data_IF_046104003129
#
_entry.id   IF_046104003129
#
_cell.length_a   1.000
_cell.length_b   1.000
_cell.length_c   1.000
_cell.angle_alpha   90.00
_cell.angle_beta   90.00
_cell.angle_gamma   90.00
#
_symmetry.space_group_name_H-M   'P 1'
#
loop_
_entity.id
_entity.type
_entity.pdbx_description
1 polymer ?
#
# COMPACT_ATOMS: atom_id res chain seq x y z
N UNK A 1 -49.94 -29.46 76.98
CA UNK A 1 -50.17 -29.50 78.37
C UNK A 1 -49.13 -29.41 79.18
N UNK A 2 -49.30 -28.55 79.98
CA UNK A 2 -48.32 -27.98 81.40
C UNK A 2 -47.06 -28.46 81.44
N UNK A 3 -46.49 -27.16 81.60
CA UNK A 3 -44.97 -27.15 82.60
C UNK A 3 -45.58 -27.06 84.25
N UNK A 4 -44.59 -27.64 84.73
CA UNK A 4 -44.79 -26.98 86.41
C UNK A 4 -43.68 -26.11 86.65
N UNK A 5 -44.40 -24.95 86.91
CA UNK A 5 -43.55 -23.57 87.90
C UNK A 5 -43.25 -23.46 88.81
N UNK A 6 -42.30 -23.19 89.28
CA UNK A 6 -41.99 -22.16 90.70
C UNK A 6 -40.58 -22.33 91.28
N UNK A 7 -40.14 -20.96 91.79
CA UNK A 7 -40.03 -20.60 92.79
C UNK A 7 -39.02 -19.02 92.22
N UNK A 8 -40.23 -18.31 93.02
CA UNK A 8 -40.09 -16.82 93.12
C UNK A 8 -39.11 -16.22 94.71
N UNK A 9 -38.09 -15.53 94.39
CA UNK A 9 -37.58 -14.64 95.53
C UNK A 9 -37.26 -13.19 95.10
N UNK A 10 -37.62 -12.69 95.40
CA UNK A 10 -37.05 -11.23 95.49
C UNK A 10 -35.81 -10.28 95.75
N UNK A 11 -35.90 -9.28 94.88
CA UNK A 11 -34.32 -8.91 95.26
C UNK A 11 -34.12 -8.36 97.17
N UNK A 12 -32.89 -8.18 97.38
CA UNK A 12 -32.08 -6.70 97.98
C UNK A 12 -30.78 -6.74 97.68
N UNK A 13 -30.58 -5.83 97.02
CA UNK A 13 -29.07 -4.45 97.28
C UNK A 13 -27.92 -5.11 98.13
N UNK A 14 -26.92 -5.54 98.01
CA UNK A 14 -25.39 -4.88 98.07
C UNK A 14 -24.42 -5.35 97.75
N UNK A 15 -23.73 -4.35 96.59
CA UNK A 15 -22.24 -4.57 96.45
C UNK A 15 -21.85 -3.87 95.69
N UNK A 16 -21.32 -2.63 96.12
CA UNK A 16 -21.20 -1.31 95.43
C UNK A 16 -19.37 -1.31 94.63
N UNK A 17 -19.05 -2.39 95.50
CA UNK A 17 -17.69 -2.88 95.32
C UNK A 17 -16.81 -3.37 93.95
N UNK A 18 -18.00 -4.69 93.82
CA UNK A 18 -18.06 -5.46 92.32
C UNK A 18 -17.94 -4.75 91.07
N UNK A 19 -18.55 -4.14 91.10
CA UNK A 19 -19.27 -2.79 89.99
C UNK A 19 -17.27 -1.68 89.80
N UNK A 20 -17.25 -1.30 90.89
CA UNK A 20 -15.62 -0.58 90.61
C UNK A 20 -14.72 -1.05 89.99
N UNK A 21 -14.38 -2.50 90.96
CA UNK A 21 -13.06 -3.31 90.30
C UNK A 21 -13.53 -3.84 89.41
N UNK A 22 -14.63 -4.24 88.17
CA UNK A 22 -14.66 -4.41 86.94
C UNK A 22 -14.41 -3.18 85.80
N UNK A 23 -14.32 -1.90 86.59
CA UNK A 23 -14.05 -0.97 85.75
C UNK A 23 -12.55 -0.39 85.89
N UNK A 24 -11.75 -0.78 86.94
CA UNK A 24 -10.44 -0.77 87.24
C UNK A 24 -9.55 -1.71 86.31
N UNK A 25 -10.21 -3.02 85.96
CA UNK A 25 -9.54 -4.09 85.22
C UNK A 25 -9.53 -4.12 83.68
N UNK A 26 -10.74 -2.71 83.36
CA UNK A 26 -10.56 -2.43 82.13
C UNK A 26 -9.84 -1.34 81.33
N UNK A 27 -9.06 -0.43 82.76
CA UNK A 27 -8.21 0.47 82.41
C UNK A 27 -6.89 0.07 82.55
N UNK A 28 -6.69 -1.44 82.41
CA UNK A 28 -5.03 -1.57 82.24
C UNK A 28 -4.60 -2.27 81.39
N UNK A 29 -5.51 -2.50 80.08
CA UNK A 29 -4.76 -3.21 78.67
C UNK A 29 -5.01 -1.88 77.41
N UNK A 30 -4.82 -0.95 77.91
CA UNK A 30 -4.70 0.75 76.63
C UNK A 30 -3.15 1.53 77.02
N UNK A 31 -2.26 0.50 76.53
CA UNK A 31 -1.07 0.89 76.23
C UNK A 31 0.12 0.11 75.14
N UNK A 32 0.47 0.70 74.38
CA UNK A 32 1.42 0.19 73.44
C UNK A 32 1.46 -0.63 71.73
N UNK A 33 0.29 -0.26 71.48
CA UNK A 33 0.78 -0.96 69.82
C UNK A 33 1.57 -0.13 68.81
N UNK A 34 2.90 0.58 69.05
CA UNK A 34 2.99 1.16 68.09
C UNK A 34 2.75 1.55 66.53
N UNK A 35 2.24 2.61 66.45
CA UNK A 35 1.65 3.12 64.99
C UNK A 35 2.88 2.45 64.22
N UNK A 36 2.51 1.66 63.55
CA UNK A 36 3.30 0.97 62.24
C UNK A 36 2.97 2.29 61.03
N UNK A 37 3.96 3.57 60.94
CA UNK A 37 3.87 4.15 59.84
C UNK A 37 3.62 4.08 58.52
N UNK A 38 2.06 3.72 58.21
CA UNK A 38 1.56 3.15 57.09
C UNK A 38 2.24 4.34 55.91
N UNK A 39 3.60 3.50 55.27
CA UNK A 39 3.49 4.05 54.34
C UNK A 39 2.53 4.35 53.19
N UNK A 40 2.25 5.28 52.05
CA UNK A 40 0.97 5.12 51.20
C UNK A 40 1.15 3.85 50.61
N UNK A 41 0.53 2.77 50.47
CA UNK A 41 0.42 1.66 50.21
C UNK A 41 0.54 2.29 48.78
N UNK A 42 1.82 1.78 47.79
CA UNK A 42 2.17 2.56 46.58
C UNK A 42 1.01 1.80 45.68
N UNK A 43 0.61 2.52 45.14
CA UNK A 43 -0.75 2.30 44.28
C UNK A 43 -0.69 1.89 43.00
N UNK A 44 0.94 0.55 42.82
CA UNK A 44 1.18 0.68 41.93
C UNK A 44 1.95 -1.11 41.91
N UNK A 45 1.22 -1.82 42.79
CA UNK A 45 1.25 -3.64 42.26
C UNK A 45 -0.36 -3.84 42.04
N UNK A 46 -1.02 -3.67 41.96
CA UNK A 46 -2.31 -3.78 40.92
C UNK A 46 -2.38 -3.24 39.85
N UNK A 47 -1.87 -2.11 39.30
CA UNK A 47 -2.08 -1.97 38.02
C UNK A 47 -1.05 -2.90 36.99
N UNK A 48 -0.17 -3.50 37.24
CA UNK A 48 0.52 -4.42 36.47
C UNK A 48 0.25 -5.69 35.91
N UNK A 49 -1.16 -6.21 36.42
CA UNK A 49 -1.47 -7.39 35.64
C UNK A 49 -3.35 -6.87 35.54
N UNK A 50 -2.91 -6.00 35.02
CA UNK A 50 -4.49 -6.20 34.11
C UNK A 50 -4.71 -5.86 32.68
N UNK A 51 -5.21 -6.88 31.96
CA UNK A 51 -5.21 -7.32 30.59
C UNK A 51 -5.03 -5.83 29.58
N UNK A 52 -4.34 -6.02 29.23
CA UNK A 52 -3.83 -4.79 27.87
C UNK A 52 -3.57 -4.99 26.61
N UNK A 53 -4.03 -4.53 25.72
CA UNK A 53 -3.07 -4.49 24.05
C UNK A 53 -1.74 -4.18 24.35
N UNK A 54 -0.45 -4.64 23.81
CA UNK A 54 0.69 -4.02 23.60
C UNK A 54 1.25 -3.10 22.94
N UNK A 55 -0.25 -2.83 22.20
CA UNK A 55 -0.04 -1.77 21.02
C UNK A 55 -0.85 -0.07 21.52
N UNK A 56 0.26 0.70 21.53
CA UNK A 56 -0.38 2.07 21.46
C UNK A 56 -1.77 2.42 20.52
N UNK A 57 -1.77 2.08 19.51
CA UNK A 57 -2.74 2.69 19.13
C UNK A 57 -4.05 1.17 18.81
N UNK A 58 -5.10 1.55 19.18
CA UNK A 58 -6.11 0.61 19.29
C UNK A 58 -7.28 0.27 18.19
N UNK A 59 -6.73 1.66 17.16
CA UNK A 59 -7.74 1.59 15.74
C UNK A 59 -5.94 1.53 15.11
N UNK A 60 -6.23 0.50 13.96
CA UNK A 60 -5.11 0.46 12.66
C UNK A 60 -6.05 0.43 11.68
N UNK A 61 -5.24 0.40 10.53
CA UNK A 61 -5.49 0.18 9.12
C UNK A 61 -4.66 -0.10 8.36
N UNK A 62 -4.84 -1.36 7.94
CA UNK A 62 -3.83 -2.79 7.40
C UNK A 62 -4.19 -2.90 6.05
N UNK A 63 -3.38 -2.70 4.66
CA UNK A 63 -3.71 -2.71 3.34
C UNK A 63 -3.04 -4.86 3.23
N UNK A 64 -4.19 -5.25 2.21
CA UNK A 64 -3.41 -6.63 2.33
C UNK A 64 -3.71 -7.03 0.52
N UNK A 65 -2.77 -7.50 -0.33
CA UNK A 65 -3.11 -7.94 -1.41
C UNK A 65 -3.72 -8.96 -1.60
N UNK A 66 -4.79 -9.02 -2.63
CA UNK A 66 -5.97 -9.75 -3.03
C UNK A 66 -5.44 -10.96 -3.51
N UNK A 67 -5.58 -11.95 -2.96
CA UNK A 67 -4.97 -13.62 -2.84
C UNK A 67 -4.30 -13.73 -2.10
N UNK A 68 -3.62 -13.35 -1.52
CA UNK A 68 -2.70 -13.63 -0.40
C UNK A 68 -2.77 -14.09 0.80
N UNK A 69 -2.07 -13.98 1.77
CA UNK A 69 -2.84 -14.17 3.37
C UNK A 69 -2.57 -13.39 4.27
N UNK A 70 -2.91 -12.54 5.14
CA UNK A 70 -3.15 -11.82 6.18
C UNK A 70 -3.32 -12.54 7.44
N UNK A 71 -2.88 -12.32 8.58
CA UNK A 71 -2.50 -12.16 9.87
C UNK A 71 -2.92 -10.81 10.97
N UNK A 72 -4.07 -10.68 11.13
CA UNK A 72 -4.59 -9.51 12.44
C UNK A 72 -3.98 -9.77 13.32
N UNK A 73 -2.90 -8.92 13.87
CA UNK A 73 -2.42 -9.14 15.47
C UNK A 73 -3.22 -8.59 16.13
N UNK A 74 -3.12 -9.35 17.69
CA UNK A 74 -3.50 -8.60 18.71
C UNK A 74 -3.09 -9.33 19.64
N UNK A 75 -1.82 -8.51 19.71
CA UNK A 75 -1.39 -8.94 21.48
C UNK A 75 -1.45 -8.18 22.54
N UNK A 76 -1.95 -9.22 23.43
CA UNK A 76 -2.44 -9.25 25.17
C UNK A 76 -1.52 -9.54 26.33
N UNK A 77 -0.97 -8.49 26.87
CA UNK A 77 -0.02 -9.02 28.01
C UNK A 77 -1.19 -8.88 29.28
N UNK A 78 -1.09 -9.60 30.51
CA UNK A 78 -1.75 -9.92 31.60
C UNK A 78 -3.24 -10.71 31.36
N UNK A 79 -3.30 -11.20 30.13
CA UNK A 79 -4.50 -11.68 29.84
C UNK A 79 -5.31 -12.94 31.10
N UNK A 80 -4.68 -13.69 31.76
CA UNK A 80 -4.93 -14.32 33.00
C UNK A 80 -6.13 -15.15 32.79
N UNK A 81 -7.55 -15.13 32.99
CA UNK A 81 -8.58 -16.57 33.25
C UNK A 81 -9.85 -15.42 31.96
N UNK A 82 -9.09 -14.39 31.49
CA UNK A 82 -9.91 -13.49 30.42
C UNK A 82 -9.91 -14.48 29.15
N UNK A 83 -10.34 -14.07 28.08
CA UNK A 83 -10.57 -14.72 26.62
C UNK A 83 -10.57 -13.30 25.59
N UNK A 84 -9.64 -14.04 24.73
CA UNK A 84 -9.35 -12.91 23.54
C UNK A 84 -10.55 -13.61 21.99
N UNK A 85 -11.50 -12.46 21.76
CA UNK A 85 -12.15 -13.11 20.73
C UNK A 85 -12.58 -12.19 19.83
N UNK A 86 -12.51 -12.44 18.62
CA UNK A 86 -12.28 -12.12 16.80
C UNK A 86 -13.86 -11.55 16.32
N UNK A 87 -14.16 -10.31 16.30
CA UNK A 87 -15.59 -10.13 15.60
C UNK A 87 -15.13 -9.60 14.14
N UNK A 88 -16.13 -9.51 13.28
CA UNK A 88 -16.51 -8.60 12.56
C UNK A 88 -17.69 -7.62 12.46
N UNK A 89 -17.35 -6.55 11.76
CA UNK A 89 -18.53 -5.64 11.70
C UNK A 89 -18.96 -5.26 10.36
N UNK A 90 -20.28 -5.73 10.56
CA UNK A 90 -21.07 -5.49 9.01
C UNK A 90 -21.83 -4.53 9.12
N UNK A 91 -22.06 -3.29 8.83
CA UNK A 91 -22.90 -2.00 9.35
C UNK A 91 -22.68 -2.08 10.85
N UNK A 92 -24.26 -2.44 11.28
CA UNK A 92 -24.51 -2.39 13.31
C UNK A 92 -24.61 -3.92 13.15
N UNK A 93 -24.02 -4.61 12.41
CA UNK A 93 -24.11 -6.02 13.14
C UNK A 93 -22.54 -6.43 13.17
N UNK A 94 -22.53 -7.34 14.51
CA UNK A 94 -21.79 -7.80 15.06
C UNK A 94 -21.53 -9.59 14.35
N UNK A 95 -20.03 -10.20 14.18
CA UNK A 95 -20.49 -11.56 13.97
C UNK A 95 -18.99 -11.96 14.60
N UNK A 96 -18.99 -12.89 15.47
CA UNK A 96 -18.70 -13.67 15.76
C UNK A 96 -17.38 -14.76 15.03
N UNK A 97 -15.95 -14.78 15.17
CA UNK A 97 -15.08 -15.23 14.30
C UNK A 97 -14.74 -16.25 14.97
N UNK A 98 -14.25 -15.84 15.95
CA UNK A 98 -12.98 -16.79 17.06
C UNK A 98 -13.46 -16.45 18.21
N UNK A 99 -13.72 -17.07 19.13
CA UNK A 99 -13.28 -17.11 20.84
C UNK A 99 -12.71 -17.89 21.21
N UNK A 100 -11.42 -17.44 21.71
CA UNK A 100 -10.64 -18.40 22.15
C UNK A 100 -9.93 -18.98 21.00
N UNK A 101 -9.53 -20.33 21.64
CA UNK A 101 -8.66 -20.96 19.85
C UNK A 101 -9.74 -21.68 19.21
N UNK A 102 -11.30 -21.09 19.48
CA UNK A 102 -12.23 -22.07 18.43
C UNK A 102 -12.63 -20.87 17.39
N UNK A 103 -13.10 -21.58 16.27
CA UNK A 103 -13.59 -20.32 15.32
C UNK A 103 -14.62 -21.16 15.00
N UNK A 104 -15.99 -20.03 14.63
CA UNK A 104 -17.11 -20.72 14.45
C UNK A 104 -17.90 -19.61 13.11
N UNK A 105 -17.11 -19.17 12.39
CA UNK A 105 -16.95 -18.37 11.26
C UNK A 105 -17.12 -19.44 10.50
N UNK A 106 -18.25 -19.61 9.36
CA UNK A 106 -17.99 -20.85 8.30
C UNK A 106 -17.45 -21.16 7.51
N UNK A 107 -16.82 -20.19 7.02
CA UNK A 107 -15.64 -20.20 5.94
C UNK A 107 -14.13 -20.59 6.70
N UNK A 108 -13.87 -21.92 6.12
CA UNK A 108 -12.10 -22.19 6.48
C UNK A 108 -11.55 -21.41 6.15
N UNK A 109 -11.11 -20.48 5.51
CA UNK A 109 -10.06 -19.79 5.38
C UNK A 109 -9.97 -18.14 6.39
N UNK A 110 -10.94 -18.48 7.10
CA UNK A 110 -10.72 -17.67 8.51
C UNK A 110 -10.40 -18.73 10.20
N UNK A 111 -9.35 -18.78 10.18
CA UNK A 111 -8.97 -19.39 11.66
C UNK A 111 -7.90 -18.60 12.61
N UNK A 112 -8.09 -18.80 14.21
CA UNK A 112 -6.87 -18.15 14.95
C UNK A 112 -5.49 -19.33 14.96
N UNK A 113 -4.55 -18.15 14.69
CA UNK A 113 -3.38 -18.29 14.89
C UNK A 113 -2.78 -17.83 16.45
N UNK A 114 -2.21 -18.39 17.13
CA UNK A 114 -1.27 -18.16 18.64
C UNK A 114 0.10 -18.31 18.18
N UNK A 115 0.48 -16.62 17.79
CA UNK A 115 2.19 -16.56 18.34
C UNK A 115 2.82 -16.52 19.33
N UNK A 116 3.89 -16.88 20.00
CA UNK A 116 4.15 -16.85 21.32
C UNK A 116 5.24 -15.64 21.32
N UNK A 117 5.50 -14.55 22.04
CA UNK A 117 3.98 -14.66 23.26
C UNK A 117 2.79 -13.89 23.22
N UNK A 118 1.68 -14.24 23.18
CA UNK A 118 0.69 -13.20 23.85
C UNK A 118 -0.23 -12.82 22.53
N UNK A 119 0.48 -12.96 21.17
CA UNK A 119 -0.47 -12.48 20.49
C UNK A 119 -1.14 -13.72 19.20
N UNK A 120 -2.55 -13.34 19.61
CA UNK A 120 -3.68 -14.28 19.07
C UNK A 120 -3.59 -13.30 18.09
N UNK A 121 -3.55 -14.21 16.45
CA UNK A 121 -3.85 -13.55 15.48
C UNK A 121 -4.85 -14.57 14.61
N UNK A 122 -5.49 -13.41 13.97
CA UNK A 122 -6.79 -13.77 13.35
C UNK A 122 -5.84 -14.13 11.90
N UNK A 123 -6.22 -15.08 11.14
CA UNK A 123 -6.04 -15.81 9.72
C UNK A 123 -6.46 -15.56 9.05
N UNK A 124 -6.64 -14.95 7.97
CA UNK A 124 -7.67 -15.11 6.60
C UNK A 124 -6.62 -15.05 5.83
N UNK A 125 -6.82 -16.75 4.93
CA UNK A 125 -5.95 -17.25 3.59
C UNK A 125 -6.79 -16.49 2.65
N UNK A 126 -6.35 -16.72 0.95
CA UNK A 126 -7.14 -16.15 -0.01
C UNK A 126 -7.85 -15.03 0.01
N UNK A 127 -7.21 -13.77 0.68
CA UNK A 127 -7.80 -12.68 1.05
C UNK A 127 -8.85 -12.18 -0.30
N UNK A 128 -10.35 -11.74 -0.34
CA UNK A 128 -11.23 -11.07 -1.24
C UNK A 128 -11.45 -10.28 -0.93
N UNK A 129 -12.17 -9.15 -2.04
CA UNK A 129 -12.89 -8.19 -1.87
C UNK A 129 -14.10 -7.74 -0.83
N UNK A 130 -14.44 -9.30 -0.83
CA UNK A 130 -15.83 -9.50 0.40
C UNK A 130 -14.76 -9.25 1.64
N UNK A 131 -13.91 -9.26 1.79
CA UNK A 131 -13.20 -9.44 2.92
C UNK A 131 -12.52 -8.01 3.90
N UNK A 132 -12.84 -7.37 3.04
CA UNK A 132 -12.90 -5.28 3.25
C UNK A 132 -13.48 -5.22 4.23
N UNK A 133 -13.48 -4.32 5.39
CA UNK A 133 -13.82 -4.12 6.22
C UNK A 133 -13.50 -3.74 7.29
N UNK A 134 -14.28 -4.03 8.57
CA UNK A 134 -13.99 -3.93 9.96
C UNK A 134 -13.99 -4.68 10.84
N UNK A 135 -12.43 -5.10 11.58
CA UNK A 135 -12.19 -6.37 12.51
C UNK A 135 -12.16 -6.04 14.21
N UNK A 136 -12.52 -6.47 14.97
CA UNK A 136 -12.17 -6.16 16.18
C UNK A 136 -11.45 -7.40 17.39
N UNK A 137 -10.44 -7.12 17.43
CA UNK A 137 -10.28 -8.33 18.56
C UNK A 137 -10.66 -7.41 20.21
N UNK A 138 -11.16 -8.36 20.53
CA UNK A 138 -12.40 -7.76 22.28
C UNK A 138 -11.40 -9.35 23.27
N UNK A 139 -11.38 -8.28 24.20
CA UNK A 139 -11.00 -9.27 25.69
C UNK A 139 -12.09 -9.34 26.71
N UNK A 140 -12.41 -9.95 27.17
CA UNK A 140 -13.68 -10.58 28.15
C UNK A 140 -13.43 -9.43 29.04
N UNK A 141 -13.09 -8.42 29.55
CA UNK A 141 -13.45 -7.38 30.70
C UNK A 141 -14.21 -6.92 30.92
N UNK A 142 -14.49 -6.66 31.84
CA UNK A 142 -15.34 -5.19 32.13
C UNK A 142 -15.03 -4.11 32.52
N UNK A 143 -15.28 -2.79 31.47
CA UNK A 143 -16.01 -2.83 29.93
C UNK A 143 -14.58 -3.50 29.09
N UNK A 144 -15.23 -4.30 28.22
CA UNK A 144 -14.42 -4.79 27.53
C UNK A 144 -13.43 -4.02 26.64
N UNK A 145 -12.52 -4.59 26.34
CA UNK A 145 -11.29 -3.74 25.88
C UNK A 145 -11.21 -4.48 24.59
N UNK A 146 -11.22 -2.92 23.37
CA UNK A 146 -11.38 -3.58 21.95
C UNK A 146 -10.54 -2.87 21.08
N UNK A 147 -9.74 -3.68 20.36
CA UNK A 147 -8.56 -3.04 19.25
C UNK A 147 -9.87 -3.21 17.59
N UNK A 148 -9.44 -2.19 17.35
CA UNK A 148 -10.43 -2.19 16.08
C UNK A 148 -9.42 -2.36 15.34
N UNK A 149 -9.60 -2.97 13.89
CA UNK A 149 -8.66 -3.10 12.58
C UNK A 149 -9.59 -2.67 11.32
N UNK A 150 -9.12 -2.16 10.74
CA UNK A 150 -9.85 -1.70 9.18
C UNK A 150 -9.01 -2.34 7.64
N UNK A 151 -9.13 -3.40 7.76
CA UNK A 151 -8.75 -4.47 6.63
C UNK A 151 -9.18 -3.92 5.29
N UNK A 152 -8.05 -3.27 4.54
CA UNK A 152 -8.40 -3.08 3.12
C UNK A 152 -7.60 -4.03 2.07
N UNK A 153 -8.29 -4.28 0.71
CA UNK A 153 -8.12 -5.05 0.02
C UNK A 153 -7.75 -4.43 -1.69
N UNK A 154 -6.52 -4.68 -1.56
CA UNK A 154 -5.74 -3.52 -2.80
C UNK A 154 -5.35 -5.08 -3.56
N UNK A 155 -5.48 -4.56 -4.93
CA UNK A 155 -5.46 -4.45 -6.20
C UNK A 155 -4.19 -4.11 -6.90
N UNK A 156 -2.84 -4.09 -7.42
CA UNK A 156 -1.90 -3.49 -7.66
C UNK A 156 -2.24 -3.19 -9.26
N UNK A 157 -1.75 -1.68 -9.20
CA UNK A 157 -2.53 -1.23 -11.06
C UNK A 157 -1.10 -1.08 -11.13
N UNK A 158 -0.69 -1.65 -12.53
CA UNK A 158 0.69 -1.40 -13.61
C UNK A 158 0.19 -0.96 -14.39
N UNK A 159 1.10 0.48 -14.77
CA UNK A 159 0.98 1.62 -16.01
C UNK A 159 2.48 1.99 -16.58
N UNK A 160 3.01 1.78 -17.76
CA UNK A 160 3.59 2.44 -18.37
C UNK A 160 3.39 3.36 -18.84
N UNK A 161 4.61 4.51 -18.84
CA UNK A 161 3.80 5.67 -19.01
C UNK A 161 5.09 6.34 -19.80
N UNK A 162 4.71 7.17 -20.97
CA UNK A 162 5.68 7.76 -21.53
C UNK A 162 6.03 9.24 -20.93
N UNK A 163 7.26 10.09 -21.42
CA UNK A 163 7.86 11.22 -20.47
C UNK A 163 6.95 12.30 -20.46
N UNK A 164 5.58 11.79 -20.68
CA UNK A 164 4.47 13.47 -20.23
C UNK A 164 4.11 12.36 -19.47
N UNK A 165 3.96 11.32 -19.17
CA UNK A 165 3.17 10.65 -17.97
C UNK A 165 1.87 10.26 -18.47
N UNK A 166 1.40 9.80 -20.10
CA UNK A 166 0.62 9.58 -20.26
C UNK A 166 0.45 8.16 -20.34
N UNK A 167 -0.47 7.37 -20.40
CA UNK A 167 -0.30 6.11 -20.63
C UNK A 167 -0.45 5.31 -22.01
N UNK A 168 0.98 4.65 -21.79
CA UNK A 168 0.94 3.99 -23.66
C UNK A 168 0.42 2.25 -23.72
N UNK A 169 0.11 2.14 -24.89
CA UNK A 169 -0.56 1.02 -25.36
C UNK A 169 0.45 0.86 -26.49
N UNK A 170 0.82 2.09 -27.77
CA UNK A 170 1.70 1.96 -28.37
C UNK A 170 2.72 3.08 -28.44
N UNK A 171 3.94 3.11 -28.63
CA UNK A 171 4.19 4.85 -29.87
C UNK A 171 6.10 4.36 -30.07
N UNK A 172 6.21 5.72 -30.99
CA UNK A 172 6.80 5.65 -32.15
C UNK A 172 7.76 6.32 -32.15
N UNK A 173 8.98 5.94 -32.22
CA UNK A 173 10.58 6.87 -31.76
C UNK A 173 11.27 7.00 -33.11
N UNK A 174 12.17 7.82 -33.61
CA UNK A 174 12.53 7.83 -34.53
C UNK A 174 14.29 7.30 -34.30
N UNK A 175 14.45 6.58 -35.35
CA UNK A 175 16.02 6.01 -35.35
C UNK A 175 17.35 7.05 -34.65
N UNK A 176 18.36 6.54 -33.51
CA UNK A 176 19.48 7.79 -33.38
C UNK A 176 18.35 8.28 -31.93
N UNK A 177 17.03 8.26 -31.54
CA UNK A 177 16.32 8.78 -30.71
C UNK A 177 17.05 7.92 -29.43
N UNK A 178 16.54 8.53 -27.90
CA UNK A 178 16.28 8.05 -26.56
C UNK A 178 14.57 7.16 -26.38
N UNK A 179 14.26 5.92 -26.43
CA UNK A 179 13.72 5.76 -25.50
C UNK A 179 13.43 5.97 -24.33
N UNK A 180 12.18 6.51 -23.92
CA UNK A 180 12.18 6.61 -22.25
C UNK A 180 10.95 6.21 -21.46
N UNK A 181 11.05 5.32 -20.77
CA UNK A 181 9.45 4.71 -20.85
C UNK A 181 9.74 4.22 -18.94
N UNK A 182 8.44 4.82 -18.30
CA UNK A 182 8.33 4.87 -17.00
C UNK A 182 7.64 3.85 -16.59
N UNK A 183 7.53 2.99 -15.28
CA UNK A 183 6.64 1.74 -15.67
C UNK A 183 6.26 2.73 -13.88
N UNK A 184 5.08 2.42 -13.87
CA UNK A 184 4.39 3.11 -12.34
C UNK A 184 3.42 1.66 -12.01
N UNK A 185 3.65 1.55 -10.69
CA UNK A 185 2.90 0.50 -9.84
C UNK A 185 2.63 0.92 -8.20
N UNK A 186 1.21 0.68 -8.77
CA UNK A 186 0.47 1.77 -7.44
C UNK A 186 -0.75 0.53 -7.08
N UNK A 187 -1.25 0.46 -5.74
CA UNK A 187 -2.19 0.12 -4.90
C UNK A 187 -1.44 -1.34 -4.68
N UNK A 188 -0.52 -1.03 -4.21
CA UNK A 188 0.33 -2.19 -3.53
C UNK A 188 0.34 -1.99 -1.62
N UNK A 189 1.15 -3.23 -0.80
CA UNK A 189 0.55 -2.93 0.51
C UNK A 189 2.33 -1.99 1.20
N UNK A 190 3.15 -2.69 0.45
CA UNK A 190 4.24 -2.12 0.93
C UNK A 190 4.96 -2.35 -0.76
N UNK A 191 5.86 -1.11 -0.98
CA UNK A 191 6.57 -0.90 -2.34
C UNK A 191 8.07 -1.68 -2.60
N UNK A 192 8.78 -1.64 -0.76
CA UNK A 192 10.10 -2.16 -0.71
C UNK A 192 10.00 -3.81 -1.18
N UNK A 193 8.76 -4.40 -0.98
CA UNK A 193 9.07 -5.73 -0.97
C UNK A 193 8.78 -5.97 -2.56
N UNK A 194 8.78 -4.96 -3.69
CA UNK A 194 8.71 -5.44 -4.96
C UNK A 194 9.73 -5.60 -5.60
N UNK A 195 9.90 -6.85 -6.90
CA UNK A 195 11.03 -6.49 -7.72
C UNK A 195 10.85 -6.53 -8.88
N UNK A 196 10.86 -5.12 -9.60
CA UNK A 196 10.67 -4.45 -10.97
C UNK A 196 11.70 -4.95 -11.58
N UNK A 197 11.15 -5.58 -12.95
CA UNK A 197 12.33 -5.81 -13.76
C UNK A 197 11.37 -5.42 -15.31
N UNK A 198 12.46 -4.96 -16.26
CA UNK A 198 12.22 -4.63 -17.52
C UNK A 198 12.78 -5.92 -18.65
N UNK A 199 11.77 -6.08 -19.84
CA UNK A 199 12.01 -6.81 -21.01
C UNK A 199 11.74 -6.37 -22.22
N UNK A 200 12.49 -6.68 -22.99
CA UNK A 200 11.76 -6.85 -24.61
C UNK A 200 12.47 -8.14 -25.27
N UNK A 201 10.89 -8.12 -25.67
CA UNK A 201 10.31 -9.77 -26.09
C UNK A 201 10.58 -11.01 -24.55
N UNK A 202 11.84 -11.68 -25.17
CA UNK A 202 12.25 -12.57 -23.60
C UNK A 202 13.02 -11.96 -23.03
N UNK A 203 14.14 -11.27 -23.58
CA UNK A 203 15.58 -10.94 -23.07
C UNK A 203 15.02 -9.39 -21.90
N UNK A 204 15.80 -10.18 -20.42
CA UNK A 204 15.75 -9.17 -19.90
C UNK A 204 16.83 -7.93 -19.81
N UNK A 205 16.42 -6.30 -20.06
CA UNK A 205 16.98 -4.91 -20.05
C UNK A 205 17.83 -5.06 -18.39
N UNK A 206 18.69 -5.40 -19.02
CA UNK A 206 19.71 -4.82 -17.67
C UNK A 206 20.48 -3.40 -17.82
N UNK A 207 21.66 -3.29 -17.17
CA UNK A 207 22.71 -1.97 -17.26
C UNK A 207 23.59 -2.80 -18.32
N UNK A 208 23.37 -2.99 -19.79
CA UNK A 208 23.79 -4.03 -20.84
C UNK A 208 25.33 -3.36 -20.81
N UNK A 209 26.14 -3.75 -20.96
CA UNK A 209 27.78 -3.50 -21.06
C UNK A 209 27.88 -3.74 -22.42
N UNK A 210 27.27 -4.56 -23.59
CA UNK A 210 27.47 -4.81 -24.77
C UNK A 210 27.54 -3.79 -25.82
N UNK A 211 25.89 -3.19 -26.18
CA UNK A 211 25.47 -1.98 -26.67
C UNK A 211 26.07 -0.61 -25.53
N UNK A 212 25.99 -0.75 -24.70
CA UNK A 212 25.59 0.43 -23.74
C UNK A 212 24.51 1.05 -24.15
N UNK A 213 24.32 2.84 -23.05
CA UNK A 213 23.54 3.09 -23.25
C UNK A 213 21.85 2.64 -22.60
N UNK A 214 21.50 1.51 -22.64
CA UNK A 214 20.30 0.95 -21.13
C UNK A 214 20.77 1.36 -20.15
N UNK A 215 20.09 1.78 -19.85
CA UNK A 215 20.00 2.26 -18.30
C UNK A 215 18.40 1.87 -17.54
N UNK A 216 18.72 1.18 -16.22
CA UNK A 216 17.28 1.12 -16.17
C UNK A 216 17.89 2.12 -14.21
N UNK A 217 16.40 2.15 -13.72
CA UNK A 217 16.53 3.43 -12.25
C UNK A 217 15.05 2.74 -11.45
N UNK A 218 15.43 2.44 -10.19
CA UNK A 218 13.95 2.11 -9.98
C UNK A 218 13.88 2.76 -8.31
N UNK A 219 13.19 3.38 -8.12
CA UNK A 219 12.57 3.87 -6.89
C UNK A 219 11.27 2.96 -6.13
N UNK A 220 11.78 3.19 -4.68
CA UNK A 220 10.08 2.32 -4.13
C UNK A 220 9.92 3.03 -2.65
N UNK A 221 8.58 3.63 -3.17
CA UNK A 221 8.51 4.70 -1.68
C UNK A 221 7.33 4.40 -0.89
N UNK A 222 6.68 4.21 0.10
CA UNK A 222 5.67 3.33 0.87
C UNK A 222 4.59 2.41 -0.25
N UNK A 223 3.81 2.60 -0.73
CA UNK A 223 3.40 1.97 -2.25
C UNK A 223 2.89 2.57 -3.34
N UNK A 224 3.96 3.42 -3.64
CA UNK A 224 4.25 3.38 -4.84
C UNK A 224 5.75 3.27 -5.26
N UNK A 225 5.66 2.43 -6.05
CA UNK A 225 7.02 1.68 -7.05
C UNK A 225 6.69 2.60 -8.57
N UNK A 226 8.39 2.85 -8.59
CA UNK A 226 8.35 3.98 -10.06
C UNK A 226 9.72 3.08 -10.60
N UNK A 227 10.02 3.15 -11.68
CA UNK A 227 10.88 2.35 -12.43
C UNK A 227 11.17 3.35 -13.77
N UNK A 228 12.36 3.86 -14.29
CA UNK A 228 12.61 3.96 -15.61
C UNK A 228 13.71 3.46 -16.20
N UNK A 229 13.10 2.93 -17.62
CA UNK A 229 14.31 1.97 -18.69
C UNK A 229 14.26 3.52 -19.46
N UNK A 230 15.38 3.88 -19.88
CA UNK A 230 16.01 4.28 -21.05
C UNK A 230 16.85 3.41 -21.96
N UNK A 231 16.43 3.50 -23.20
CA UNK A 231 17.50 3.15 -24.33
C UNK A 231 17.83 4.04 -25.15
N UNK A 232 19.15 4.41 -25.34
CA UNK A 232 19.76 5.63 -25.75
C UNK A 232 20.41 4.85 -27.56
N UNK A 233 20.40 5.44 -28.40
CA UNK A 233 20.54 5.54 -30.26
C UNK A 233 19.94 4.64 -30.60
N UNK A 234 18.45 4.56 -30.47
CA UNK A 234 17.25 3.88 -30.83
C UNK A 234 17.49 3.40 -32.19
N UNK A 235 17.60 1.62 -32.76
CA UNK A 235 17.70 1.02 -33.43
C UNK A 235 16.50 0.65 -34.35
N UNK A 236 16.01 0.31 -35.49
CA UNK A 236 15.15 -0.26 -36.34
C UNK A 236 15.16 -2.02 -35.32
N UNK A 237 15.84 -2.43 -34.65
CA UNK A 237 15.81 -3.41 -34.19
C UNK A 237 15.93 -3.67 -32.81
N UNK A 238 15.20 -2.22 -31.91
CA UNK A 238 14.48 -1.77 -31.27
C UNK A 238 13.39 -2.53 -30.64
N UNK A 239 12.61 -2.79 -31.91
CA UNK A 239 11.30 -2.32 -32.06
C UNK A 239 10.59 -3.61 -31.57
N UNK A 240 9.82 -3.71 -30.86
CA UNK A 240 8.44 -4.76 -30.28
C UNK A 240 7.96 -4.63 -28.89
N UNK A 241 7.96 -5.44 -28.71
CA UNK A 241 6.91 -5.44 -26.84
C UNK A 241 8.26 -5.24 -26.24
N UNK A 242 7.79 -4.18 -25.06
CA UNK A 242 8.34 -3.72 -23.97
C UNK A 242 7.46 -4.58 -22.65
N UNK A 243 8.16 -4.46 -21.87
CA UNK A 243 6.80 -4.93 -20.42
C UNK A 243 7.20 -4.98 -18.92
N UNK A 244 6.66 -3.93 -18.06
CA UNK A 244 7.21 -4.03 -16.92
C UNK A 244 7.14 -4.86 -16.10
N UNK A 245 7.59 -6.32 -15.87
CA UNK A 245 7.35 -7.64 -15.31
C UNK A 245 7.71 -7.25 -13.66
N UNK A 246 6.48 -7.30 -12.55
CA UNK A 246 6.45 -6.98 -10.58
C UNK A 246 6.21 -8.42 -10.90
N UNK A 247 7.71 -8.82 -9.93
CA UNK A 247 7.60 -10.38 -9.65
C UNK A 247 6.30 -10.49 -8.50
N UNK A 248 5.47 -12.14 -8.37
CA UNK A 248 4.59 -12.28 -8.28
C UNK A 248 3.54 -11.45 -8.31
N UNK A 249 2.93 -10.76 -9.16
CA UNK A 249 1.86 -10.25 -9.55
C UNK A 249 1.57 -9.69 -11.09
N UNK A 250 0.48 -9.13 -11.85
CA UNK A 250 0.71 -9.03 -13.37
C UNK A 250 1.62 -8.15 -13.74
N UNK A 251 1.57 -8.65 -15.24
CA UNK A 251 2.44 -7.57 -15.95
C UNK A 251 1.73 -6.55 -16.83
N UNK A 252 2.45 -5.36 -17.61
CA UNK A 252 1.95 -4.46 -18.30
C UNK A 252 2.75 -4.22 -19.14
N UNK A 253 2.33 -4.69 -20.55
CA UNK A 253 3.11 -4.22 -21.70
C UNK A 253 2.90 -2.69 -22.78
N UNK A 254 3.87 -2.43 -23.94
CA UNK A 254 4.13 -1.69 -24.21
C UNK A 254 4.35 -2.13 -26.12
N UNK A 255 3.68 -1.72 -27.06
CA UNK A 255 4.42 -1.98 -27.90
C UNK A 255 4.95 -0.54 -29.05
N UNK A 256 6.81 -0.85 -28.96
CA UNK A 256 7.87 0.40 -29.90
C UNK A 256 7.84 -0.13 -30.96
N UNK A 257 7.78 1.14 -31.89
CA UNK A 257 8.55 1.12 -33.06
C UNK A 257 9.13 2.74 -33.33
N UNK A 258 10.60 1.69 -33.56
CA UNK A 258 11.33 2.70 -34.02
C UNK A 258 11.79 2.84 -35.51
N UNK A 259 11.46 3.88 -35.91
CA UNK A 259 11.27 4.56 -37.57
C UNK A 259 12.28 5.12 -37.86
N UNK A 260 13.22 4.37 -38.87
CA UNK A 260 14.13 4.71 -39.85
C UNK A 260 13.58 5.99 -40.58
N UNK A 261 14.39 7.55 -40.41
CA UNK A 261 14.26 8.74 -40.99
C UNK A 261 14.76 7.92 -42.50
N UNK A 262 13.18 8.18 -42.65
CA UNK A 262 13.52 8.71 -44.66
C UNK A 262 13.99 9.75 -45.38
N UNK A 263 15.07 9.94 -45.72
CA UNK A 263 15.26 11.38 -46.57
C UNK A 263 14.14 11.92 -46.94
N UNK A 264 13.47 13.73 -46.49
CA UNK A 264 12.97 14.27 -46.99
C UNK A 264 12.39 13.86 -48.23
N UNK A 265 11.26 13.20 -48.45
CA UNK A 265 11.49 13.28 -50.50
C UNK A 265 10.32 14.73 -50.57
N UNK A 266 11.64 16.01 -50.92
CA UNK A 266 11.60 16.50 -51.49
C UNK A 266 12.75 17.58 -51.89
N UNK A 267 13.56 16.80 -52.35
CA UNK A 267 15.02 17.65 -53.31
C UNK A 267 14.55 17.30 -54.80
N UNK A 268 13.20 18.24 -55.05
CA UNK A 268 12.65 18.13 -56.27
C UNK A 268 14.16 19.54 -56.77
N UNK A 269 14.80 19.15 -57.78
CA UNK A 269 15.65 19.43 -58.47
C UNK A 269 15.72 21.31 -58.97
N UNK A 270 16.29 22.22 -58.22
CA UNK A 270 16.57 22.93 -58.90
C UNK A 270 18.03 22.96 -59.75
N UNK A 271 17.86 22.14 -60.48
CA UNK A 271 19.41 22.54 -61.58
C UNK A 271 19.22 24.11 -62.31
N UNK A 272 19.94 24.99 -60.82
CA UNK A 272 20.17 25.99 -62.10
C UNK A 272 20.95 26.05 -63.28
N UNK A 273 20.50 26.29 -64.69
CA UNK A 273 21.62 26.74 -65.86
C UNK A 273 22.57 27.67 -65.25
N UNK A 274 24.05 27.49 -65.32
CA UNK A 274 25.11 28.47 -65.05
C UNK A 274 24.97 29.58 -66.12
N UNK A 275 24.17 30.66 -65.99
CA UNK A 275 24.45 31.88 -66.56
C UNK A 275 25.52 32.58 -66.88
N UNK A 276 26.53 31.83 -67.02
CA UNK A 276 28.01 32.56 -67.55
C UNK A 276 28.19 32.65 -69.13
N UNK A 277 27.86 33.66 -69.39
CA UNK A 277 29.14 34.41 -70.78
C UNK A 277 28.40 35.61 -70.77
N UNK A 278 29.13 36.87 -70.95
CA UNK A 278 29.26 38.19 -71.12
C UNK A 278 29.67 37.99 -72.94
N UNK A 279 29.34 38.61 -73.47
CA UNK A 279 29.24 39.94 -75.13
C UNK A 279 29.03 39.91 -75.93
N UNK A 280 28.65 41.56 -76.68
CA UNK A 280 27.57 41.88 -77.04
C UNK A 280 27.72 41.90 -78.94
N UNK A 281 27.36 41.64 -79.48
CA UNK A 281 27.25 41.82 -81.13
C UNK A 281 25.73 42.16 -81.99
N UNK A 282 25.54 43.39 -81.85
CA UNK A 282 24.63 43.92 -83.28
C UNK A 282 24.77 43.21 -84.12
N UNK A 283 23.75 42.41 -84.66
CA UNK A 283 23.66 42.16 -86.13
C UNK A 283 22.32 41.84 -86.37
N UNK A 284 21.38 41.77 -87.00
CA UNK A 284 20.09 41.11 -87.65
C UNK A 284 19.18 41.93 -87.54
N UNK A 285 19.46 43.29 -87.67
CA UNK A 285 18.53 44.44 -88.12
C UNK A 285 18.22 44.65 -89.75
N UNK A 286 18.40 44.11 -90.71
CA UNK A 286 18.66 43.68 -92.58
C UNK A 286 17.78 42.64 -93.00
N UNK A 287 17.43 41.53 -92.55
CA UNK A 287 16.84 40.45 -92.99
C UNK A 287 15.45 40.63 -92.92
N UNK A 288 15.17 41.38 -92.42
CA UNK A 288 13.37 41.10 -92.81
C UNK A 288 12.71 42.37 -94.17
N UNK A 289 13.22 42.86 -94.57
CA UNK A 289 12.95 43.95 -95.53
C UNK A 289 13.33 43.18 -97.37
N UNK A 290 13.74 42.47 -97.19
CA UNK A 290 13.95 41.66 -98.10
C UNK A 290 13.31 40.66 -98.98
N UNK A 291 12.44 40.59 -98.30
CA UNK A 291 11.01 39.32 -98.49
C UNK A 291 9.62 40.34 -98.80
N UNK A 292 9.59 41.07 -98.74
CA UNK A 292 8.50 42.91 -98.88
C UNK A 292 8.55 42.77 -100.88
N UNK A 293 9.86 42.60 -101.86
CA UNK A 293 9.90 43.02 -103.08
C UNK A 293 9.61 41.56 -103.81
N UNK A 294 9.06 40.70 -103.50
CA UNK A 294 9.09 39.41 -104.57
C UNK A 294 8.02 38.41 -104.66
N UNK A 295 6.64 39.43 -104.09
CA UNK A 295 5.78 38.73 -103.88
C UNK A 295 4.21 39.21 -104.19
N UNK A 296 5.05 39.97 -105.31
CA UNK A 296 3.13 40.91 -105.29
C UNK A 296 3.26 41.54 -107.54
N UNK A 297 4.20 40.67 -108.33
CA UNK A 297 3.70 39.93 -109.40
C UNK A 297 4.17 38.32 -109.53
N UNK A 298 2.91 38.05 -109.53
CA UNK A 298 2.46 36.23 -110.17
C UNK A 298 1.31 36.24 -109.67
N UNK A 299 0.36 36.56 -109.78
CA UNK A 299 -0.91 35.76 -110.22
C UNK A 299 -2.01 36.76 -111.11
N UNK A 300 -2.39 36.42 -111.92
CA UNK A 300 -3.34 37.00 -112.93
C UNK A 300 -4.74 36.36 -112.32
N UNK A 301 -5.57 37.87 -112.08
CA UNK A 301 -6.72 37.83 -112.67
C UNK A 301 -6.99 39.51 -112.67
#
# INVERSE_FOLDING_TARGET
MAWPSLCSRRLTTTNSYALLMLVLLLQKAGKGFSKAETEPANTSVAALDQPRFSHDQLTVNISVQRGSSVHLHCKVTGLRDQSVSWYRRKGSEIHLITWGFQTYHNDDRFSLTYDHPQDWRLRIKYVQDRDEGTYECQVSTYPPLTRTIHLHVVVPAIQILDDRGEVLTEKFYNSGSTIELQCVVANVPTASSLQLAWYHGENRLNYDARRGGVSVKTELRGTLAKSWLRVGDAKTEDSGIYYCNVTELSATSVTIHVVAEKYPAAMQGAWSPTTDRGVPWLVTTVLALLWFSVCNSCRDR
#
